data_IF_092562942943
#
_entry.id   IF_092562942943
#
_cell.length_a   1.000
_cell.length_b   1.000
_cell.length_c   1.000
_cell.angle_alpha   90.00
_cell.angle_beta   90.00
_cell.angle_gamma   90.00
#
_symmetry.space_group_name_H-M   'P 1'
#
loop_
_entity.id
_entity.type
_entity.pdbx_description
1 polymer ?
#
# COMPACT_ATOMS: atom_id res chain seq x y z
N UNK A 1 -13.22 19.66 50.07
CA UNK A 1 -14.43 19.34 50.15
C UNK A 1 -14.67 19.71 48.93
N UNK A 2 -15.38 18.67 48.17
CA UNK A 2 -16.20 18.41 47.12
C UNK A 2 -15.78 18.90 45.61
N UNK A 3 -15.66 18.56 44.75
CA UNK A 3 -16.00 17.59 43.87
C UNK A 3 -17.13 18.59 42.38
N UNK A 4 -16.85 18.35 41.77
CA UNK A 4 -17.87 17.97 39.96
C UNK A 4 -16.95 18.22 38.71
N UNK A 5 -16.50 17.55 37.90
CA UNK A 5 -17.10 16.75 36.87
C UNK A 5 -17.57 18.05 35.96
N UNK A 6 -16.92 18.39 34.92
CA UNK A 6 -17.72 18.27 33.72
C UNK A 6 -17.12 16.87 32.49
N UNK A 7 -18.01 16.13 32.58
CA UNK A 7 -18.31 15.29 31.39
C UNK A 7 -18.70 16.05 30.25
N UNK A 8 -17.83 16.06 28.75
CA UNK A 8 -18.07 16.39 27.94
C UNK A 8 -17.87 15.02 26.94
N UNK A 9 -18.93 13.97 27.02
CA UNK A 9 -19.22 12.55 25.56
C UNK A 9 -18.66 13.35 24.62
N UNK A 10 -17.63 13.05 23.79
CA UNK A 10 -17.70 13.17 22.39
C UNK A 10 -17.58 11.94 21.63
N UNK A 11 -19.05 11.43 21.87
CA UNK A 11 -19.30 10.41 20.83
C UNK A 11 -18.12 10.15 19.49
N UNK A 12 -17.20 9.04 19.66
CA UNK A 12 -17.07 8.25 18.44
C UNK A 12 -17.88 8.02 17.43
N UNK A 13 -17.92 9.78 16.71
CA UNK A 13 -18.70 9.10 15.63
C UNK A 13 -17.94 8.80 14.29
N UNK A 14 -18.73 7.51 13.92
CA UNK A 14 -18.07 6.90 12.95
C UNK A 14 -17.79 7.38 11.69
N UNK A 15 -17.06 8.15 11.78
CA UNK A 15 -16.42 8.65 10.78
C UNK A 15 -15.46 7.43 9.72
N UNK A 16 -15.97 7.03 8.74
CA UNK A 16 -15.49 5.98 7.94
C UNK A 16 -14.01 6.85 7.01
N UNK A 17 -13.58 8.08 8.00
CA UNK A 17 -12.35 8.71 7.39
C UNK A 17 -10.85 8.09 8.24
N UNK A 18 -10.04 7.33 7.63
CA UNK A 18 -9.13 6.74 8.08
C UNK A 18 -8.14 8.00 8.94
N UNK A 19 -7.68 7.79 10.33
CA UNK A 19 -6.91 8.98 11.08
C UNK A 19 -5.71 8.69 10.61
N UNK A 20 -4.94 9.85 9.92
CA UNK A 20 -3.53 10.24 9.30
C UNK A 20 -2.71 11.02 10.51
N UNK A 21 -1.17 10.65 9.78
CA UNK A 21 -0.11 11.69 10.72
C UNK A 21 -0.37 11.64 12.33
N UNK A 22 -0.15 12.47 12.68
CA UNK A 22 -0.05 12.65 14.34
C UNK A 22 -1.33 12.75 14.73
N UNK A 23 -2.85 12.62 14.64
CA UNK A 23 -3.77 12.54 14.67
C UNK A 23 -3.76 10.47 15.34
N UNK A 24 -3.14 9.49 14.36
CA UNK A 24 -3.17 8.43 14.37
C UNK A 24 -2.49 7.81 15.68
N UNK A 25 -0.92 8.70 15.78
CA UNK A 25 0.02 8.51 16.80
C UNK A 25 -0.93 8.39 18.14
N UNK A 26 -1.14 9.67 18.30
CA UNK A 26 -2.29 10.02 19.71
C UNK A 26 -3.20 8.88 19.86
N UNK A 27 -4.31 8.75 19.27
CA UNK A 27 -4.92 7.32 18.98
C UNK A 27 -4.86 5.52 19.39
N UNK A 28 -3.60 5.62 18.39
CA UNK A 28 -2.37 4.60 18.57
C UNK A 28 -2.24 4.01 19.98
N UNK A 29 -1.28 5.19 20.66
CA UNK A 29 -0.69 5.49 21.60
C UNK A 29 -1.77 5.23 23.02
N UNK A 30 -3.16 5.71 22.95
CA UNK A 30 -4.11 5.53 23.56
C UNK A 30 -5.10 4.42 23.71
N UNK A 31 -4.95 3.90 22.39
CA UNK A 31 -5.17 2.27 22.49
C UNK A 31 -4.53 1.52 22.26
N UNK A 32 -2.94 1.45 23.03
CA UNK A 32 -1.87 0.72 22.84
C UNK A 32 -2.23 -0.70 24.07
N UNK A 33 -3.31 -0.58 24.76
CA UNK A 33 -3.73 -1.68 25.77
C UNK A 33 -4.66 -2.93 24.95
N UNK A 34 -5.28 -2.12 23.99
CA UNK A 34 -6.13 -3.04 23.01
C UNK A 34 -5.38 -4.02 21.86
N UNK A 35 -6.54 -5.06 21.06
CA UNK A 35 -5.19 -5.57 20.19
C UNK A 35 -5.22 -4.39 19.25
N UNK A 36 -4.23 -4.95 18.30
CA UNK A 36 -3.78 -4.66 17.03
C UNK A 36 -5.11 -4.31 16.18
N UNK A 37 -5.93 -4.76 15.96
CA UNK A 37 -7.60 -5.38 15.05
C UNK A 37 -8.60 -4.07 15.42
N UNK A 38 -8.64 -3.99 16.75
CA UNK A 38 -9.55 -3.17 17.29
C UNK A 38 -9.04 -1.79 16.97
N UNK A 39 -7.71 -1.66 17.43
CA UNK A 39 -7.13 -0.36 17.37
C UNK A 39 -7.01 0.99 15.70
N UNK A 40 -6.75 -0.14 14.70
CA UNK A 40 -7.12 -0.39 13.71
C UNK A 40 -8.56 0.21 13.14
N UNK A 41 -9.64 -0.64 13.48
CA UNK A 41 -11.08 -0.37 13.65
C UNK A 41 -11.51 1.26 14.11
N UNK A 42 -11.01 1.48 15.42
CA UNK A 42 -11.62 2.54 15.83
C UNK A 42 -10.30 3.82 15.07
N UNK A 43 -9.60 3.70 14.12
CA UNK A 43 -8.87 4.62 13.71
C UNK A 43 -9.33 4.62 12.45
N UNK A 44 -10.56 3.85 11.69
CA UNK A 44 -11.13 4.08 10.87
C UNK A 44 -10.09 2.93 9.38
N UNK A 45 -9.52 2.29 9.96
CA UNK A 45 -8.98 1.29 9.10
C UNK A 45 -9.42 -0.57 8.59
N UNK A 46 -10.81 0.03 8.50
CA UNK A 46 -11.45 -1.55 7.66
C UNK A 46 -12.39 -0.77 6.97
N UNK A 47 -13.08 -2.09 5.83
CA UNK A 47 -14.09 -1.89 4.74
C UNK A 47 -15.21 -2.87 5.02
N UNK A 48 -16.34 -2.12 4.91
CA UNK A 48 -17.43 -2.77 5.33
C UNK A 48 -17.80 -3.53 4.15
N UNK A 49 -17.91 -5.05 3.74
CA UNK A 49 -18.70 -5.56 2.65
C UNK A 49 -19.94 -5.33 2.58
N UNK A 50 -20.62 -5.69 1.60
CA UNK A 50 -22.28 -5.77 1.30
C UNK A 50 -22.26 -6.76 2.08
N UNK A 51 -22.33 -7.26 2.28
CA UNK A 51 -22.50 -8.41 3.66
C UNK A 51 -22.40 -8.11 4.65
N UNK A 52 -22.20 -6.57 5.30
CA UNK A 52 -22.28 -6.38 6.46
C UNK A 52 -21.16 -6.43 7.57
N UNK A 53 -19.78 -7.26 6.72
CA UNK A 53 -18.73 -8.03 7.28
C UNK A 53 -17.44 -7.28 7.54
N UNK A 54 -17.05 -6.72 8.56
CA UNK A 54 -15.75 -5.77 8.59
C UNK A 54 -14.86 -6.14 8.50
N UNK A 55 -13.80 -5.89 7.36
CA UNK A 55 -12.60 -6.20 7.06
C UNK A 55 -11.74 -5.43 7.54
N UNK A 56 -10.72 -5.46 8.68
CA UNK A 56 -9.76 -4.60 8.53
C UNK A 56 -8.28 -4.86 7.75
N UNK A 57 -7.92 -3.82 7.60
CA UNK A 57 -7.18 -3.45 6.53
C UNK A 57 -6.03 -3.26 7.52
N UNK A 58 -5.14 -3.98 8.01
CA UNK A 58 -3.87 -3.97 8.76
C UNK A 58 -2.59 -3.28 8.44
N UNK A 59 -2.57 -3.84 6.51
CA UNK A 59 -1.51 -3.57 6.23
C UNK A 59 -1.60 -1.76 5.97
N UNK A 60 -2.77 -0.89 5.56
CA UNK A 60 -3.26 0.23 5.57
C UNK A 60 -2.91 1.01 6.62
N UNK A 61 -3.23 0.04 7.68
CA UNK A 61 -2.81 0.85 9.13
C UNK A 61 -1.84 0.97 9.03
N UNK A 62 -1.20 -0.02 9.49
CA UNK A 62 1.10 0.25 9.69
C UNK A 62 1.31 1.13 8.35
N UNK A 63 0.81 1.09 7.52
CA UNK A 63 1.59 2.24 6.58
C UNK A 63 1.22 3.15 6.74
N UNK A 64 0.33 4.02 7.10
CA UNK A 64 -0.13 4.93 7.78
C UNK A 64 0.70 5.83 9.42
N UNK A 65 0.81 4.73 10.12
CA UNK A 65 1.40 4.53 11.46
C UNK A 65 2.96 4.43 11.01
N UNK A 66 3.53 4.32 10.06
CA UNK A 66 5.19 4.45 9.62
C UNK A 66 5.15 5.53 9.19
N UNK A 67 4.47 6.05 8.04
CA UNK A 67 4.57 7.21 7.42
C UNK A 67 4.19 8.63 8.77
N UNK A 68 2.97 8.28 9.00
CA UNK A 68 3.43 9.15 10.79
C UNK A 68 4.49 9.13 11.42
N UNK A 69 5.14 8.00 11.59
CA UNK A 69 6.14 8.44 12.52
C UNK A 69 7.56 9.19 11.34
N UNK A 70 7.11 9.58 10.40
CA UNK A 70 8.29 10.19 9.34
C UNK A 70 9.03 9.14 8.44
N UNK A 71 8.65 7.88 8.72
CA UNK A 71 9.20 6.70 7.60
C UNK A 71 8.11 7.01 6.21
N UNK A 72 8.53 7.86 5.38
CA UNK A 72 8.24 7.80 4.19
C UNK A 72 8.89 6.64 3.56
N UNK A 73 7.90 5.82 4.00
CA UNK A 73 7.53 4.59 2.69
C UNK A 73 6.73 5.67 1.45
N UNK A 74 8.60 5.86 0.76
CA UNK A 74 7.98 6.33 -0.58
C UNK A 74 6.87 6.66 -1.11
N UNK A 75 5.83 6.93 -1.89
CA UNK A 75 4.79 7.47 -2.78
C UNK A 75 5.10 6.41 -3.75
N UNK A 76 6.57 5.37 -3.93
CA UNK A 76 6.55 4.23 -4.51
C UNK A 76 5.16 3.61 -4.92
N UNK A 77 4.11 3.59 -3.98
CA UNK A 77 2.73 3.24 -4.07
C UNK A 77 2.33 3.96 -5.55
N UNK A 78 3.06 4.36 -6.55
CA UNK A 78 2.76 4.60 -7.98
C UNK A 78 1.91 2.95 -7.82
N UNK A 79 0.45 3.19 -7.83
CA UNK A 79 -0.36 1.93 -8.57
C UNK A 79 0.17 1.49 -9.55
N UNK A 80 1.56 0.74 -9.87
CA UNK A 80 1.90 0.12 -11.21
C UNK A 80 2.48 -0.91 -10.62
N UNK A 81 2.48 -2.00 -11.49
CA UNK A 81 3.17 -3.56 -11.31
C UNK A 81 3.75 -4.21 -10.02
N UNK A 82 2.93 -4.86 -9.61
CA UNK A 82 3.56 -6.67 -8.55
C UNK A 82 4.30 -6.87 -9.73
N UNK A 83 5.41 -6.04 -9.95
CA UNK A 83 6.40 -6.73 -11.29
C UNK A 83 7.63 -7.09 -10.22
N UNK A 84 8.12 -8.22 -10.52
CA UNK A 84 9.37 -8.11 -10.06
C UNK A 84 10.39 -6.86 -10.45
N UNK A 85 11.41 -6.60 -10.11
CA UNK A 85 12.58 -5.71 -10.76
C UNK A 85 13.13 -5.89 -11.56
N UNK A 86 13.38 -5.53 -12.77
CA UNK A 86 13.45 -5.38 -14.17
C UNK A 86 14.99 -6.07 -14.33
N UNK A 87 14.83 -7.64 -13.75
CA UNK A 87 16.12 -8.00 -14.68
C UNK A 87 16.41 -8.21 -16.08
N UNK A 88 17.00 -7.51 -16.40
CA UNK A 88 17.23 -7.33 -18.37
C UNK A 88 18.00 -8.52 -18.83
N UNK A 89 17.36 -9.66 -18.72
CA UNK A 89 17.63 -11.14 -18.90
C UNK A 89 16.26 -11.13 -19.23
N UNK A 90 15.72 -11.26 -20.32
CA UNK A 90 14.66 -11.94 -21.16
C UNK A 90 15.14 -13.43 -21.41
N UNK A 91 14.55 -14.47 -21.76
CA UNK A 91 14.80 -15.98 -22.14
C UNK A 91 13.80 -16.32 -22.99
N UNK A 92 14.07 -17.09 -24.19
CA UNK A 92 13.07 -17.61 -25.15
C UNK A 92 12.31 -18.50 -24.44
N UNK A 93 11.05 -18.43 -24.65
CA UNK A 93 10.50 -19.43 -24.16
C UNK A 93 10.25 -20.74 -24.93
N UNK A 94 9.58 -21.90 -24.41
CA UNK A 94 10.26 -23.05 -24.90
C UNK A 94 9.43 -23.14 -26.11
N UNK A 95 8.32 -22.57 -26.72
CA UNK A 95 7.41 -21.95 -27.98
C UNK A 95 8.43 -21.56 -28.71
N UNK A 96 9.72 -20.91 -28.55
CA UNK A 96 10.11 -20.29 -29.45
C UNK A 96 10.42 -18.96 -29.28
N UNK A 97 9.13 -18.41 -28.12
CA UNK A 97 8.87 -16.84 -28.52
C UNK A 97 9.62 -16.14 -27.25
N UNK A 98 9.74 -14.56 -27.62
CA UNK A 98 10.32 -14.05 -26.57
C UNK A 98 9.69 -12.72 -26.48
N UNK A 99 9.36 -12.63 -25.39
CA UNK A 99 8.29 -11.75 -24.71
C UNK A 99 9.03 -10.55 -23.84
N UNK A 100 9.06 -9.41 -24.83
CA UNK A 100 9.36 -8.11 -23.71
C UNK A 100 7.64 -7.79 -23.13
N UNK A 101 7.67 -7.45 -21.76
CA UNK A 101 6.77 -6.52 -21.56
C UNK A 101 7.18 -5.46 -21.17
N UNK A 102 5.69 -4.72 -20.83
CA UNK A 102 5.59 -2.98 -21.42
C UNK A 102 6.79 -2.33 -20.61
N UNK A 103 6.85 -2.66 -19.44
CA UNK A 103 7.44 -1.95 -18.60
C UNK A 103 8.95 -1.39 -19.07
N UNK A 104 9.80 -2.68 -20.22
CA UNK A 104 10.84 -2.93 -20.55
C UNK A 104 10.98 -1.88 -21.74
N UNK A 105 9.95 -2.04 -22.33
CA UNK A 105 9.69 -1.17 -23.95
C UNK A 105 9.67 0.14 -23.62
N UNK A 106 9.14 0.58 -22.65
CA UNK A 106 8.57 1.93 -22.00
C UNK A 106 10.24 2.16 -21.54
N UNK A 107 11.06 2.01 -20.53
CA UNK A 107 12.51 2.11 -20.45
C UNK A 107 13.50 2.00 -21.85
N UNK A 108 12.97 1.13 -22.49
CA UNK A 108 13.87 1.52 -23.87
C UNK A 108 13.02 2.93 -24.60
N UNK A 109 12.18 2.88 -24.21
CA UNK A 109 11.43 4.27 -25.48
C UNK A 109 11.01 3.98 -26.64
N UNK A 110 10.73 2.83 -26.85
CA UNK A 110 9.89 2.30 -27.54
C UNK A 110 8.45 2.62 -28.19
N UNK A 111 8.23 2.64 -29.25
CA UNK A 111 6.87 3.47 -30.18
C UNK A 111 6.07 2.15 -30.37
N UNK A 112 5.12 1.85 -30.01
CA UNK A 112 4.81 1.13 -31.37
C UNK A 112 4.89 1.19 -32.58
N UNK A 113 5.37 0.45 -33.43
CA UNK A 113 5.46 0.43 -34.94
C UNK A 113 7.40 0.34 -35.03
N UNK A 114 8.45 0.59 -33.62
CA UNK A 114 9.44 0.39 -34.07
C UNK A 114 9.71 -1.34 -33.99
N UNK A 115 10.90 -1.69 -34.63
CA UNK A 115 11.02 -3.08 -34.86
C UNK A 115 12.42 -2.76 -34.22
N UNK A 116 13.17 -3.81 -33.33
CA UNK A 116 14.54 -4.19 -33.53
C UNK A 116 14.98 -5.34 -33.93
N UNK A 117 15.90 -5.37 -34.36
CA UNK A 117 16.71 -6.15 -35.09
C UNK A 117 18.04 -6.71 -34.05
N UNK A 118 17.83 -8.08 -33.60
CA UNK A 118 18.69 -9.02 -32.36
C UNK A 118 20.07 -9.83 -33.19
N UNK A 119 20.91 -8.70 -33.23
CA UNK A 119 22.52 -9.34 -33.67
C UNK A 119 22.90 -10.37 -33.09
N UNK A 120 22.64 -11.67 -33.81
CA UNK A 120 22.83 -13.23 -33.39
C UNK A 120 24.43 -13.66 -33.24
N UNK A 121 24.80 -12.98 -31.58
CA UNK A 121 26.54 -13.44 -31.71
C UNK A 121 26.34 -14.82 -31.05
N UNK A 122 26.99 -15.92 -32.03
CA UNK A 122 27.34 -17.09 -31.49
C UNK A 122 28.28 -17.44 -30.42
N UNK A 123 26.96 -18.47 -29.59
CA UNK A 123 27.80 -18.63 -28.55
C UNK A 123 28.70 -20.04 -28.89
N UNK A 124 30.14 -20.09 -29.03
CA UNK A 124 30.86 -20.70 -29.56
C UNK A 124 31.24 -21.67 -27.92
#
# INVERSE_FOLDING_TARGET
MAKTTTEKLNTSEQSNTPLTGKALLKKVKELSHKSKKDTAIACGYYSTTKDKQKRVNLAKFYDAVLQAKGLNLDDNNVKDGRGRAATYRACVHRNGQLVIGANYTQEMGLKPGDRSEEHRVGKE
#
